data_IF_200158285633
#
_entry.id   IF_200158285633
#
_cell.length_a   1.000
_cell.length_b   1.000
_cell.length_c   1.000
_cell.angle_alpha   90.00
_cell.angle_beta   90.00
_cell.angle_gamma   90.00
#
_symmetry.space_group_name_H-M   'P 1'
#
loop_
_entity.id
_entity.type
_entity.pdbx_description
1 polymer ?
#
# COMPACT_ATOMS: atom_id res chain seq x y z
N UNK A 1 -18.39 -26.71 16.27
CA UNK A 1 -18.36 -25.72 15.73
C UNK A 1 -17.76 -24.80 15.24
N UNK A 2 -17.76 -24.53 13.74
CA UNK A 2 -15.84 -23.91 13.40
C UNK A 2 -16.59 -22.47 13.63
N UNK A 3 -15.53 -21.72 13.47
CA UNK A 3 -15.83 -20.40 13.67
C UNK A 3 -16.27 -19.90 12.45
N UNK A 4 -16.97 -19.35 12.16
CA UNK A 4 -17.94 -18.52 10.77
C UNK A 4 -16.96 -17.40 10.18
N UNK A 5 -17.24 -17.34 8.84
CA UNK A 5 -16.31 -16.73 8.26
C UNK A 5 -16.04 -15.37 8.81
N UNK A 6 -17.17 -14.84 9.29
CA UNK A 6 -17.31 -13.40 9.96
C UNK A 6 -15.99 -13.05 11.50
N UNK A 7 -15.03 -14.28 12.05
CA UNK A 7 -14.97 -14.40 12.92
C UNK A 7 -13.29 -14.44 12.36
N UNK A 8 -13.44 -15.20 10.96
CA UNK A 8 -11.80 -15.43 10.40
C UNK A 8 -11.29 -13.64 10.36
N UNK A 9 -12.39 -12.92 9.32
CA UNK A 9 -12.13 -11.03 8.89
C UNK A 9 -12.22 -11.05 10.11
N UNK A 10 -12.74 -10.51 11.36
CA UNK A 10 -12.42 -10.08 12.38
C UNK A 10 -11.04 -10.31 12.88
N UNK A 11 -10.28 -11.31 12.80
CA UNK A 11 -9.22 -11.92 13.14
C UNK A 11 -8.08 -11.00 12.19
N UNK A 12 -8.22 -10.94 11.23
CA UNK A 12 -7.37 -10.60 10.02
C UNK A 12 -7.15 -9.04 10.06
N UNK A 13 -8.15 -8.47 10.42
CA UNK A 13 -8.51 -6.85 10.41
C UNK A 13 -7.61 -6.63 11.30
N UNK A 14 -7.83 -6.94 13.02
CA UNK A 14 -6.87 -6.99 14.05
C UNK A 14 -5.77 -6.97 13.73
N UNK A 15 -5.26 -8.49 13.30
CA UNK A 15 -3.73 -8.70 13.25
C UNK A 15 -3.14 -7.86 12.09
N UNK A 16 -4.03 -7.24 11.00
CA UNK A 16 -3.69 -6.56 9.82
C UNK A 16 -3.37 -4.68 10.82
N UNK A 17 -3.85 -4.41 11.92
CA UNK A 17 -3.63 -3.15 12.72
C UNK A 17 -2.47 -3.42 13.58
N UNK A 18 -2.55 -4.56 14.43
CA UNK A 18 -1.48 -4.54 15.66
C UNK A 18 -0.10 -4.90 14.80
N UNK A 19 0.00 -5.47 13.91
CA UNK A 19 1.53 -5.95 13.11
C UNK A 19 1.51 -4.61 11.78
N UNK A 20 -0.01 -3.62 11.30
CA UNK A 20 0.34 -2.91 10.84
C UNK A 20 0.94 -1.54 10.25
N UNK A 21 2.29 -1.50 10.43
CA UNK A 21 2.84 -0.01 9.85
C UNK A 21 2.48 0.44 9.27
N UNK A 22 2.53 1.52 9.04
CA UNK A 22 2.31 2.46 7.71
C UNK A 22 3.53 2.25 6.24
N UNK A 23 3.74 0.93 5.94
CA UNK A 23 4.79 1.06 4.75
C UNK A 23 5.05 -0.62 4.60
N UNK A 24 5.52 -1.19 5.95
CA UNK A 24 6.47 -2.58 5.69
C UNK A 24 5.52 -3.28 5.39
N UNK A 25 3.96 -3.14 5.12
CA UNK A 25 3.11 -4.45 4.69
C UNK A 25 2.45 -3.86 3.13
N UNK A 26 2.90 -2.67 2.80
CA UNK A 26 2.80 -2.46 1.44
C UNK A 26 3.98 -3.05 0.28
N UNK A 27 5.20 -2.83 0.98
CA UNK A 27 6.27 -3.73 0.26
C UNK A 27 6.49 -5.06 0.34
N UNK A 28 5.86 -5.70 1.61
CA UNK A 28 5.71 -7.21 1.14
C UNK A 28 4.46 -7.76 0.62
N UNK A 29 3.72 -7.10 0.37
CA UNK A 29 2.40 -7.03 -0.65
C UNK A 29 3.13 -7.18 -1.63
N UNK A 30 3.73 -6.26 -2.19
CA UNK A 30 4.17 -6.10 -3.31
C UNK A 30 4.97 -7.58 -3.93
N UNK A 31 6.16 -7.51 -3.71
CA UNK A 31 7.09 -8.73 -3.17
C UNK A 31 6.02 -10.27 -3.11
N UNK A 32 5.30 -10.44 -2.34
CA UNK A 32 4.24 -11.42 -2.59
C UNK A 32 3.48 -11.88 -3.27
N UNK A 33 3.03 -10.52 -4.02
CA UNK A 33 2.56 -10.33 -5.13
C UNK A 33 3.06 -10.57 -6.40
N UNK A 34 4.05 -9.92 -6.27
CA UNK A 34 4.78 -10.81 -7.64
C UNK A 34 5.32 -11.96 -7.46
N UNK A 35 5.47 -12.81 -6.27
CA UNK A 35 5.62 -14.08 -6.23
C UNK A 35 4.47 -14.81 -6.41
N UNK A 36 3.20 -14.61 -6.37
CA UNK A 36 2.09 -15.12 -6.59
C UNK A 36 1.51 -14.80 -8.52
N UNK A 37 1.77 -14.27 -8.73
CA UNK A 37 1.91 -13.91 -10.33
C UNK A 37 2.70 -14.09 -11.18
N UNK A 38 4.33 -14.80 -10.66
CA UNK A 38 4.81 -15.59 -11.02
C UNK A 38 4.92 -17.31 -11.38
N UNK A 39 4.23 -17.72 -10.41
CA UNK A 39 3.82 -18.82 -10.01
C UNK A 39 2.26 -19.47 -10.70
N UNK A 40 1.40 -18.20 -10.66
CA UNK A 40 0.41 -18.27 -11.77
C UNK A 40 0.41 -18.26 -13.14
N UNK A 41 1.88 -17.46 -13.45
CA UNK A 41 2.18 -17.46 -15.13
C UNK A 41 3.03 -18.83 -15.10
N UNK A 42 3.49 -19.70 -14.75
CA UNK A 42 4.32 -20.34 -14.26
C UNK A 42 3.41 -22.19 -15.16
N UNK A 43 2.03 -21.50 -14.00
CA UNK A 43 1.06 -22.59 -14.05
C UNK A 43 0.38 -22.21 -15.53
N UNK A 44 0.01 -21.23 -15.33
CA UNK A 44 -0.68 -21.08 -17.11
C UNK A 44 0.47 -20.91 -18.30
N UNK A 45 0.84 -21.28 -18.51
CA UNK A 45 2.10 -21.45 -19.77
C UNK A 45 1.70 -21.69 -20.94
N UNK A 46 0.57 -20.31 -21.41
CA UNK A 46 -0.05 -19.65 -22.90
C UNK A 46 -0.35 -18.04 -22.53
N UNK A 47 0.11 -17.34 -23.69
CA UNK A 47 0.80 -15.89 -23.38
C UNK A 47 -0.60 -15.05 -23.51
N UNK A 48 -0.96 -14.84 -22.16
CA UNK A 48 -2.05 -13.54 -21.92
C UNK A 48 -0.84 -12.18 -21.12
N UNK A 49 0.12 -11.74 -21.91
CA UNK A 49 0.48 -11.05 -21.68
C UNK A 49 -1.04 -9.50 -21.57
N UNK A 50 -0.93 -9.59 -20.02
CA UNK A 50 -2.21 -8.56 -19.56
C UNK A 50 -1.37 -8.49 -18.53
N UNK A 51 -0.45 -7.65 -17.84
CA UNK A 51 -0.97 -6.69 -16.88
C UNK A 51 0.04 -5.74 -16.24
N UNK A 52 0.83 -4.80 -17.11
CA UNK A 52 1.47 -3.82 -16.24
C UNK A 52 1.32 -3.64 -14.81
N UNK A 53 1.81 -4.22 -14.14
CA UNK A 53 1.17 -3.32 -12.76
C UNK A 53 2.63 -2.22 -13.01
N UNK A 54 2.49 -1.10 -13.05
CA UNK A 54 2.65 0.15 -12.99
C UNK A 54 3.59 0.38 -11.66
N UNK A 55 4.87 0.76 -12.26
CA UNK A 55 6.18 0.82 -11.80
C UNK A 55 5.73 1.97 -10.52
N UNK A 56 5.99 2.50 -9.17
CA UNK A 56 6.17 3.20 -8.68
C UNK A 56 5.43 4.96 -8.89
N UNK A 57 4.28 5.14 -8.17
CA UNK A 57 3.69 5.67 -7.33
C UNK A 57 3.60 5.74 -5.88
N UNK A 58 4.82 5.89 -5.49
CA UNK A 58 5.03 6.30 -4.29
C UNK A 58 4.16 7.18 -3.41
N UNK A 59 3.53 7.53 -2.58
CA UNK A 59 3.21 8.27 -1.65
C UNK A 59 3.91 9.34 -0.97
N UNK A 60 4.48 10.00 -1.83
CA UNK A 60 5.58 11.01 -1.29
C UNK A 60 4.98 11.41 0.33
N UNK A 61 5.20 11.30 1.41
CA UNK A 61 5.13 11.43 2.64
C UNK A 61 6.25 12.97 2.76
N UNK A 62 5.58 13.95 2.10
CA UNK A 62 6.22 15.24 2.30
C UNK A 62 4.91 16.17 3.29
N UNK A 63 4.96 15.42 4.74
CA UNK A 63 3.79 16.33 4.98
C UNK A 63 4.98 16.89 6.61
N UNK A 64 6.18 17.10 5.82
CA UNK A 64 6.92 18.26 6.62
C UNK A 64 6.27 19.79 6.44
N UNK A 65 5.70 20.52 7.12
CA UNK A 65 5.30 21.44 7.52
C UNK A 65 4.11 22.72 6.96
N UNK A 66 3.18 22.25 7.09
CA UNK A 66 2.33 23.70 6.96
C UNK A 66 3.28 25.20 7.72
N UNK A 67 3.24 25.54 6.67
CA UNK A 67 3.60 27.06 6.41
C UNK A 67 3.65 27.95 7.64
N UNK A 68 3.97 27.83 8.98
CA UNK A 68 3.60 28.88 9.78
C UNK A 68 3.94 30.22 8.93
N UNK A 69 2.91 30.68 8.88
CA UNK A 69 2.89 32.02 8.68
C UNK A 69 4.07 32.76 9.61
N UNK A 70 4.72 34.13 8.93
CA UNK A 70 5.36 35.25 9.57
C UNK A 70 5.21 36.44 8.74
N UNK A 71 3.76 37.00 9.12
CA UNK A 71 3.95 38.51 8.77
C UNK A 71 5.30 39.43 8.18
N UNK A 72 3.82 40.87 7.43
CA UNK A 72 5.19 41.52 6.89
C UNK A 72 5.65 41.77 5.75
N UNK A 73 5.79 42.97 5.75
CA UNK A 73 5.88 43.42 4.47
C UNK A 73 5.79 43.87 2.84
N UNK A 74 5.00 44.66 2.23
CA UNK A 74 5.59 45.72 1.18
C UNK A 74 3.77 45.97 0.88
N UNK A 75 3.38 47.02 0.76
CA UNK A 75 2.41 48.04 0.04
C UNK A 75 2.70 49.34 0.64
N UNK A 76 3.66 49.76 0.31
CA UNK A 76 3.85 51.53 0.26
C UNK A 76 5.10 51.58 -0.80
N UNK A 77 4.71 52.53 -2.08
CA UNK A 77 5.70 53.13 -2.53
C UNK A 77 5.14 52.70 -3.94
#
# INVERSE_FOLDING_TARGET
MVPGWLQILLVVVLAVLLFGGRGKISELMGDFAKGINSFKKGIKDEPTETADAEDGKTIDHNATEQVAEPAETRKAG
#
